data_IF_435144526861
#
_entry.id   IF_435144526861
#
_cell.length_a   1.000
_cell.length_b   1.000
_cell.length_c   1.000
_cell.angle_alpha   90.00
_cell.angle_beta   90.00
_cell.angle_gamma   90.00
#
_symmetry.space_group_name_H-M   'P 1'
#
loop_
_entity.id
_entity.type
_entity.pdbx_description
1 polymer ?
#
# COMPACT_ATOMS: atom_id res chain seq x y z
N UNK A 1 15.92 -0.93 -1.32
CA UNK A 1 15.24 0.36 -2.36
C UNK A 1 13.96 0.90 -1.53
N UNK A 2 13.72 2.16 -0.84
CA UNK A 2 12.48 3.02 -0.28
C UNK A 2 11.09 2.14 -1.16
N UNK A 3 10.16 2.73 0.23
CA UNK A 3 9.19 1.79 -0.63
C UNK A 3 8.07 2.88 -1.68
N UNK A 4 8.46 3.97 -1.40
CA UNK A 4 7.83 4.83 -2.63
C UNK A 4 8.72 4.41 -3.80
N UNK A 5 10.09 4.45 -3.77
CA UNK A 5 10.51 3.25 -5.14
C UNK A 5 9.67 1.97 -5.78
N UNK A 6 10.28 1.06 -4.69
CA UNK A 6 9.12 0.44 -5.32
C UNK A 6 8.00 0.49 -5.78
N UNK A 7 7.27 1.20 -4.94
CA UNK A 7 5.50 1.30 -5.66
C UNK A 7 5.83 2.25 -6.71
N UNK A 8 6.66 2.60 -6.65
CA UNK A 8 6.90 3.92 -8.13
C UNK A 8 6.74 2.71 -9.76
N UNK A 9 7.96 1.92 -9.25
CA UNK A 9 8.35 0.86 -10.35
C UNK A 9 6.68 -0.42 -10.59
N UNK A 10 6.23 -0.42 -9.43
CA UNK A 10 5.33 -1.17 -9.98
C UNK A 10 4.16 -0.37 -10.60
N UNK A 11 3.90 0.82 -10.49
CA UNK A 11 3.08 1.68 -11.39
C UNK A 11 3.54 1.79 -12.80
N UNK A 12 4.77 2.02 -13.00
CA UNK A 12 5.16 2.12 -13.92
C UNK A 12 4.90 1.64 -14.83
N UNK A 13 5.14 -0.03 -14.66
CA UNK A 13 4.47 -1.27 -15.45
C UNK A 13 2.69 -1.08 -15.88
N UNK A 14 2.22 -0.51 -14.99
CA UNK A 14 0.75 -0.27 -15.17
C UNK A 14 0.37 0.46 -16.00
N UNK A 15 0.87 1.81 -15.83
CA UNK A 15 -0.01 3.19 -16.39
C UNK A 15 1.64 4.18 -16.82
N UNK A 16 2.92 3.92 -16.74
CA UNK A 16 4.22 4.45 -17.40
C UNK A 16 4.31 5.51 -16.60
N UNK A 17 5.74 6.21 -16.92
CA UNK A 17 6.15 6.71 -15.93
C UNK A 17 5.53 8.12 -15.48
N UNK A 18 5.31 8.91 -16.61
CA UNK A 18 4.54 10.10 -16.04
C UNK A 18 3.41 10.16 -15.07
N UNK A 19 2.55 9.43 -15.66
CA UNK A 19 0.87 8.62 -14.48
C UNK A 19 1.92 8.21 -12.86
N UNK A 20 2.75 7.71 -13.33
CA UNK A 20 2.78 6.87 -11.39
C UNK A 20 3.59 8.06 -10.87
N UNK A 21 4.67 8.82 -11.44
CA UNK A 21 5.05 10.19 -10.74
C UNK A 21 3.69 10.79 -9.72
N UNK A 22 2.93 11.11 -10.94
CA UNK A 22 1.79 11.68 -10.10
C UNK A 22 0.71 10.91 -8.72
N UNK A 23 0.76 9.78 -9.36
CA UNK A 23 0.35 8.81 -7.90
C UNK A 23 1.15 8.86 -6.66
N UNK A 24 2.60 8.65 -7.09
CA UNK A 24 3.42 8.97 -5.82
C UNK A 24 3.61 10.47 -4.89
N UNK A 25 3.70 11.38 -6.16
CA UNK A 25 3.31 12.93 -5.18
C UNK A 25 1.81 13.21 -4.44
N UNK A 26 1.01 12.54 -5.26
CA UNK A 26 -0.43 12.25 -4.39
C UNK A 26 -0.49 11.89 -2.99
N UNK A 27 0.27 10.43 -2.86
CA UNK A 27 0.65 9.61 -1.61
C UNK A 27 1.21 10.51 -0.11
N UNK A 28 2.49 11.30 -1.21
CA UNK A 28 3.02 11.87 -0.48
C UNK A 28 2.77 13.00 0.23
N UNK A 29 1.98 13.50 -0.85
CA UNK A 29 0.77 14.78 -0.04
C UNK A 29 -0.36 14.02 0.56
N UNK A 30 -0.67 13.34 0.65
CA UNK A 30 -2.01 12.60 1.91
C UNK A 30 -0.82 12.55 2.99
N UNK A 31 0.42 11.86 2.75
CA UNK A 31 0.65 11.45 4.50
C UNK A 31 1.64 12.61 5.05
N UNK A 32 1.79 13.86 4.40
CA UNK A 32 2.16 14.94 4.84
C UNK A 32 1.26 15.96 5.59
N UNK A 33 0.04 15.89 4.64
CA UNK A 33 -1.73 16.27 5.19
C UNK A 33 -1.89 15.50 6.92
N UNK A 34 -1.84 14.21 6.44
CA UNK A 34 -2.26 13.66 7.96
C UNK A 34 -1.12 13.72 8.77
N UNK A 35 0.47 14.31 8.70
CA UNK A 35 1.17 14.47 9.50
C UNK A 35 0.86 15.86 10.12
N UNK A 36 0.44 17.14 9.45
CA UNK A 36 0.62 17.97 10.19
C UNK A 36 -1.18 18.28 10.38
N UNK A 37 -1.95 17.60 10.00
CA UNK A 37 -3.55 18.13 10.95
C UNK A 37 -3.57 17.11 11.80
N UNK A 38 -2.91 16.23 11.78
CA UNK A 38 -2.80 14.63 13.15
C UNK A 38 -2.78 15.47 14.52
N UNK A 39 -1.43 16.25 14.37
CA UNK A 39 -0.56 17.21 15.66
C UNK A 39 0.01 15.74 16.21
N UNK A 40 -0.03 14.48 16.18
CA UNK A 40 0.76 13.65 16.54
C UNK A 40 1.97 13.12 16.20
N UNK A 41 3.03 12.89 17.19
CA UNK A 41 4.23 13.25 16.87
C UNK A 41 4.32 11.53 15.35
N UNK A 42 5.26 11.97 14.54
CA UNK A 42 5.43 10.85 13.78
C UNK A 42 5.79 9.70 14.23
N UNK A 43 5.00 8.79 14.79
CA UNK A 43 4.96 7.70 15.18
C UNK A 43 5.84 6.82 14.19
N UNK A 44 6.93 5.88 14.05
CA UNK A 44 7.42 5.84 12.60
C UNK A 44 6.55 4.29 12.68
N UNK A 45 5.49 4.51 11.96
CA UNK A 45 4.29 3.32 11.38
C UNK A 45 5.29 2.33 10.61
N UNK A 46 5.64 1.07 11.94
CA UNK A 46 6.61 0.27 11.27
C UNK A 46 6.20 -0.19 9.49
N UNK A 47 7.22 -0.16 9.11
CA UNK A 47 6.14 -0.66 7.93
C UNK A 47 6.03 -1.99 7.65
N UNK A 48 6.66 -2.42 8.56
CA UNK A 48 6.07 -3.89 9.18
C UNK A 48 4.79 -4.35 9.62
N UNK A 49 3.94 -3.50 10.06
CA UNK A 49 2.45 -3.72 10.68
C UNK A 49 1.44 -3.18 8.92
N UNK A 50 2.38 -2.35 8.11
CA UNK A 50 1.56 -2.02 6.99
C UNK A 50 1.34 -3.37 6.07
N UNK A 51 2.57 -4.36 6.10
CA UNK A 51 2.65 -5.28 5.02
C UNK A 51 2.50 -6.46 5.75
N UNK A 52 2.67 -6.64 7.15
CA UNK A 52 1.52 -7.24 7.85
C UNK A 52 -0.15 -7.46 7.43
N UNK A 53 -0.42 -6.30 7.82
CA UNK A 53 -1.94 -5.50 7.33
C UNK A 53 -2.56 -6.43 5.83
N UNK A 54 -1.61 -5.96 4.95
CA UNK A 54 -1.33 -6.13 3.65
C UNK A 54 -1.73 -7.86 2.93
N UNK A 55 -0.43 -8.17 4.27
CA UNK A 55 -0.51 -9.66 3.55
C UNK A 55 -1.88 -10.70 4.06
N UNK A 56 -2.50 -9.82 5.48
CA UNK A 56 -3.42 -10.73 5.96
C UNK A 56 -4.63 -10.24 4.94
N UNK A 57 -4.89 -8.88 4.37
CA UNK A 57 -5.98 -8.77 3.46
C UNK A 57 -5.91 -9.38 2.45
N UNK A 58 -5.00 -9.50 2.05
CA UNK A 58 -4.44 -11.11 0.82
C UNK A 58 -4.44 -12.37 1.61
N UNK A 59 -4.54 -12.72 2.41
CA UNK A 59 -4.96 -14.02 3.09
C UNK A 59 -6.44 -14.13 2.85
N UNK A 60 -6.94 -13.37 3.57
CA UNK A 60 -8.62 -13.37 3.61
C UNK A 60 -8.92 -12.99 2.42
N UNK A 61 -8.61 -12.71 1.34
CA UNK A 61 -9.29 -12.81 -0.57
C UNK A 61 -9.04 -13.57 -0.80
N UNK A 62 -7.89 -14.64 -0.82
CA UNK A 62 -7.58 -15.96 -1.23
C UNK A 62 -8.52 -17.09 -0.45
N UNK A 63 -8.78 -17.17 1.13
CA UNK A 63 -9.60 -17.59 1.59
C UNK A 63 -10.93 -17.68 0.92
N UNK A 64 -11.50 -16.33 0.71
CA UNK A 64 -12.64 -16.12 0.18
C UNK A 64 -12.70 -16.53 -1.03
N UNK A 65 -12.21 -16.69 -2.27
CA UNK A 65 -11.90 -17.15 -3.28
C UNK A 65 -11.84 -18.53 -3.17
N UNK A 66 -11.18 -19.05 -2.62
CA UNK A 66 -10.86 -21.18 -2.24
C UNK A 66 -12.58 -21.00 -1.88
N UNK A 67 -12.85 -20.58 -0.68
CA UNK A 67 -14.39 -21.20 -0.53
C UNK A 67 -15.26 -21.01 -1.76
N UNK A 68 -15.12 -19.72 -2.29
CA UNK A 68 -16.36 -19.51 -3.36
C UNK A 68 -16.06 -20.35 -4.56
N UNK A 69 -14.89 -21.16 -5.05
CA UNK A 69 -14.67 -22.27 -5.67
C UNK A 69 -14.74 -23.72 -5.44
N UNK A 70 -15.60 -23.86 -3.85
CA UNK A 70 -16.09 -25.13 -3.22
C UNK A 70 -14.74 -25.92 -2.65
N UNK A 71 -13.47 -25.85 -2.37
CA UNK A 71 -12.21 -25.92 -2.14
C UNK A 71 -12.43 -25.15 -0.36
N UNK A 72 -12.72 -26.60 0.25
CA UNK A 72 -13.20 -26.26 1.91
C UNK A 72 -11.01 -25.93 2.46
N UNK A 73 -11.18 -25.06 3.13
CA UNK A 73 -10.06 -24.56 3.93
C UNK A 73 -10.21 -23.82 5.36
#
# INVERSE_FOLDING_TARGET
>A
GTYLRAKFDSLVGRMGKKKALLVIGHKILCAAYHLLTTRLPYQSFAVEKFEQQRRDKRIMYLQKELKGLGVMV
#
